data_IF_218221034356
#
_entry.id   IF_218221034356
#
_cell.length_a   1.000
_cell.length_b   1.000
_cell.length_c   1.000
_cell.angle_alpha   90.00
_cell.angle_beta   90.00
_cell.angle_gamma   90.00
#
_symmetry.space_group_name_H-M   'P 1'
#
loop_
_entity.id
_entity.type
_entity.pdbx_description
1 polymer ?
#
# COMPACT_ATOMS: atom_id res chain seq x y z
N UNK A 1 -13.26 38.61 -15.79
CA UNK A 1 -13.17 37.30 -15.99
C UNK A 1 -11.81 36.90 -14.83
N UNK A 2 -12.45 36.43 -13.86
CA UNK A 2 -11.82 36.46 -12.38
C UNK A 2 -11.24 34.93 -12.64
N UNK A 3 -9.77 34.79 -12.69
CA UNK A 3 -9.15 33.31 -12.81
C UNK A 3 -9.59 32.81 -11.15
N UNK A 4 -9.91 31.63 -11.08
CA UNK A 4 -10.41 31.26 -9.51
C UNK A 4 -8.83 30.49 -9.44
N UNK A 5 -8.53 30.71 -7.98
CA UNK A 5 -6.77 30.50 -7.51
C UNK A 5 -7.05 28.68 -7.53
N UNK A 6 -6.42 28.36 -8.67
CA UNK A 6 -5.98 27.36 -8.89
C UNK A 6 -4.80 26.44 -7.99
N UNK A 7 -5.61 25.61 -6.66
CA UNK A 7 -5.12 25.54 -5.36
C UNK A 7 -3.99 24.40 -5.92
N UNK A 8 -2.56 24.88 -5.76
CA UNK A 8 -1.35 24.92 -5.86
C UNK A 8 -0.80 23.94 -5.00
N UNK A 9 -1.14 23.56 -3.84
CA UNK A 9 -0.43 23.11 -2.86
C UNK A 9 -0.47 21.24 -3.29
N UNK A 10 -1.32 21.14 -4.08
CA UNK A 10 -1.90 19.51 -4.39
C UNK A 10 -0.67 18.70 -5.79
N UNK A 11 -0.26 20.02 -6.14
CA UNK A 11 1.07 19.69 -6.77
C UNK A 11 2.37 19.63 -6.62
N UNK A 12 2.48 20.60 -5.81
CA UNK A 12 3.89 21.00 -5.01
C UNK A 12 4.60 19.77 -4.26
N UNK A 13 3.18 19.36 -3.59
CA UNK A 13 3.73 17.39 -2.60
C UNK A 13 3.98 16.25 -3.46
N UNK A 14 3.62 16.38 -4.86
CA UNK A 14 3.63 15.46 -5.53
C UNK A 14 5.00 15.42 -6.29
N UNK A 15 5.39 16.67 -6.84
CA UNK A 15 6.84 17.36 -7.56
C UNK A 15 7.67 16.63 -6.56
N UNK A 16 7.98 17.39 -5.15
CA UNK A 16 8.77 17.04 -3.95
C UNK A 16 8.67 15.84 -3.76
N UNK A 17 8.58 14.50 -4.18
CA UNK A 17 8.74 13.53 -4.20
C UNK A 17 9.34 12.62 -4.74
N UNK A 18 9.62 13.16 -6.53
CA UNK A 18 10.03 12.53 -7.52
C UNK A 18 11.43 13.58 -7.57
N UNK A 19 11.68 14.63 -7.07
CA UNK A 19 13.08 14.94 -7.35
C UNK A 19 14.11 14.89 -5.88
N UNK A 20 13.58 13.57 -4.60
CA UNK A 20 13.91 13.16 -3.36
C UNK A 20 15.11 11.68 -3.96
N UNK A 21 14.46 11.53 -5.44
CA UNK A 21 14.98 10.20 -6.05
C UNK A 21 16.39 10.62 -6.38
N UNK A 22 16.84 11.63 -7.43
CA UNK A 22 17.84 11.77 -8.71
C UNK A 22 18.88 12.03 -8.22
N UNK A 23 19.53 11.70 -6.72
CA UNK A 23 20.21 12.77 -6.05
C UNK A 23 21.53 11.75 -5.58
N UNK A 24 21.46 10.71 -5.81
CA UNK A 24 22.85 9.51 -5.69
C UNK A 24 23.78 9.67 -6.74
N UNK A 25 24.76 10.63 -6.59
CA UNK A 25 26.26 10.52 -7.71
C UNK A 25 26.53 9.10 -6.93
N UNK A 26 26.49 8.11 -7.50
CA UNK A 26 27.34 6.91 -7.76
C UNK A 26 28.99 7.64 -8.26
N UNK A 27 29.30 7.57 -6.86
CA UNK A 27 30.65 7.61 -7.34
C UNK A 27 31.46 6.57 -8.03
N UNK A 28 31.51 6.16 -9.28
CA UNK A 28 32.41 4.69 -9.12
C UNK A 28 33.23 4.54 -8.66
N UNK A 29 33.11 3.39 -8.14
CA UNK A 29 34.65 3.02 -6.99
C UNK A 29 34.88 1.93 -8.31
N UNK A 30 36.37 2.07 -8.34
CA UNK A 30 37.38 1.62 -9.14
C UNK A 30 37.19 -0.12 -8.59
N UNK A 31 36.66 -0.99 -10.03
CA UNK A 31 36.89 -1.90 -9.93
C UNK A 31 37.51 -3.06 -9.44
N UNK A 32 37.10 -3.65 -7.96
CA UNK A 32 37.62 -4.57 -6.73
C UNK A 32 37.50 -5.97 -7.03
N UNK A 33 37.41 -6.44 -8.45
CA UNK A 33 37.21 -8.08 -8.66
C UNK A 33 38.72 -8.25 -8.37
N UNK A 34 39.87 -7.97 -7.21
CA UNK A 34 41.31 -8.75 -7.89
C UNK A 34 41.19 -9.32 -6.43
N UNK A 35 40.54 -10.39 -6.32
CA UNK A 35 40.75 -11.54 -5.15
C UNK A 35 40.59 -12.68 -6.11
N UNK A 36 41.18 -13.73 -4.78
CA UNK A 36 41.52 -14.97 -5.02
C UNK A 36 40.21 -15.86 -4.00
N UNK A 37 39.73 -16.94 -4.15
CA UNK A 37 39.13 -17.48 -3.21
C UNK A 37 39.99 -19.05 -2.80
N UNK A 38 40.88 -19.12 -1.98
CA UNK A 38 41.56 -20.03 -1.78
C UNK A 38 40.70 -21.86 -1.60
N UNK A 39 39.58 -21.41 -0.54
CA UNK A 39 39.10 -22.60 -0.31
C UNK A 39 37.55 -21.89 0.12
N UNK A 40 36.51 -22.78 -0.94
CA UNK A 40 35.26 -22.78 -0.66
C UNK A 40 34.30 -24.23 -0.30
N UNK A 41 34.15 -24.19 0.86
CA UNK A 41 33.46 -25.71 1.59
C UNK A 41 32.11 -25.21 2.08
N UNK A 42 31.14 -25.84 1.43
CA UNK A 42 29.90 -25.79 1.27
C UNK A 42 29.49 -26.98 2.51
N UNK A 43 28.64 -26.68 3.25
CA UNK A 43 27.83 -27.80 4.35
C UNK A 43 26.30 -27.33 3.95
N UNK A 44 25.89 -28.78 3.83
CA UNK A 44 24.40 -28.54 3.52
C UNK A 44 23.67 -29.65 4.22
N UNK A 45 22.60 -29.68 4.65
CA UNK A 45 21.54 -30.64 5.36
C UNK A 45 20.62 -30.66 4.76
N UNK A 46 19.85 -31.79 4.32
CA UNK A 46 18.75 -31.75 3.35
C UNK A 46 17.53 -32.63 4.22
N UNK A 47 16.69 -32.08 4.24
CA UNK A 47 15.36 -32.49 4.51
C UNK A 47 14.25 -32.58 3.92
N UNK A 48 13.66 -33.46 4.30
CA UNK A 48 12.26 -33.91 3.29
C UNK A 48 11.30 -33.79 4.32
N UNK A 49 11.15 -32.86 5.55
CA UNK A 49 9.91 -32.43 6.02
C UNK A 49 9.05 -31.51 5.76
N UNK A 50 9.47 -30.41 4.80
CA UNK A 50 9.02 -29.57 4.10
C UNK A 50 8.71 -29.87 2.70
N UNK A 51 7.48 -29.94 1.84
CA UNK A 51 7.36 -30.24 0.50
C UNK A 51 8.74 -29.37 -0.43
N UNK A 52 8.80 -30.20 -1.66
CA UNK A 52 9.95 -30.17 -2.60
C UNK A 52 11.71 -29.93 -1.90
N UNK A 53 11.83 -30.11 -0.78
CA UNK A 53 12.73 -30.37 0.05
C UNK A 53 13.56 -28.84 0.90
N UNK A 54 13.72 -29.09 2.03
CA UNK A 54 14.36 -28.12 2.31
C UNK A 54 16.05 -28.25 2.76
N UNK A 55 16.72 -27.05 2.02
CA UNK A 55 18.33 -27.11 2.50
C UNK A 55 18.78 -26.13 3.86
N UNK A 56 19.57 -26.53 4.58
CA UNK A 56 20.59 -25.95 5.34
C UNK A 56 21.69 -25.42 4.75
N UNK A 57 22.47 -24.51 4.40
CA UNK A 57 23.75 -24.27 3.92
C UNK A 57 24.14 -22.99 5.08
N UNK A 58 25.85 -23.66 4.99
CA UNK A 58 26.60 -22.76 5.72
C UNK A 58 28.34 -23.14 5.13
N UNK A 59 28.35 -21.48 4.08
CA UNK A 59 29.45 -21.79 3.44
C UNK A 59 30.48 -21.61 4.32
N UNK A 60 31.69 -21.68 4.15
CA UNK A 60 32.79 -21.29 4.29
C UNK A 60 33.76 -20.75 3.20
N UNK A 61 33.96 -19.54 3.34
CA UNK A 61 34.53 -18.66 1.95
C UNK A 61 36.14 -17.98 2.46
N UNK A 62 37.79 -18.35 2.32
CA UNK A 62 38.67 -18.62 2.35
C UNK A 62 38.72 -18.14 1.35
N UNK A 63 39.38 -16.59 1.55
CA UNK A 63 39.79 -15.68 0.12
C UNK A 63 41.07 -14.78 0.72
N UNK A 64 41.72 -14.48 -0.29
CA UNK A 64 42.86 -13.86 -0.16
C UNK A 64 42.50 -11.92 -0.83
N UNK A 65 42.66 -11.02 -0.22
CA UNK A 65 42.12 -9.31 -1.15
C UNK A 65 43.66 -9.30 -1.37
N UNK A 66 43.91 -9.01 -2.51
CA UNK A 66 44.97 -8.79 -3.41
C UNK A 66 45.58 -7.06 -2.87
N UNK A 67 44.31 -6.19 -2.39
CA UNK A 67 44.30 -4.60 -2.15
C UNK A 67 43.09 -4.72 -1.15
N UNK A 68 42.96 -3.17 -1.14
CA UNK A 68 41.66 -2.78 -0.15
C UNK A 68 40.43 -2.97 -0.86
N UNK A 69 39.55 -4.08 -0.19
CA UNK A 69 38.29 -4.79 -0.13
C UNK A 69 37.27 -3.86 0.56
N UNK A 70 36.39 -3.94 0.28
CA UNK A 70 35.23 -3.33 1.19
C UNK A 70 34.39 -4.90 1.50
N UNK A 71 34.48 -5.99 1.14
CA UNK A 71 34.06 -7.27 1.17
C UNK A 71 33.87 -8.06 -0.16
N UNK A 72 32.59 -8.65 -0.24
CA UNK A 72 32.25 -9.52 -1.36
C UNK A 72 30.32 -9.53 -1.01
N UNK A 73 30.42 -10.03 -3.12
CA UNK A 73 29.39 -10.63 -2.97
C UNK A 73 28.61 -12.35 -3.31
N UNK A 74 27.79 -12.03 -2.68
CA UNK A 74 27.21 -13.82 -3.05
C UNK A 74 25.97 -13.49 -3.41
N UNK A 75 25.59 -14.48 -4.98
CA UNK A 75 24.33 -14.01 -5.18
C UNK A 75 23.86 -15.80 -5.23
N UNK A 76 22.75 -15.69 -4.59
CA UNK A 76 22.15 -17.33 -4.63
C UNK A 76 21.04 -17.06 -5.11
N UNK A 77 20.59 -18.29 -6.14
CA UNK A 77 19.45 -18.02 -6.93
C UNK A 77 18.04 -17.95 -6.69
N UNK A 78 17.20 -17.42 -7.09
CA UNK A 78 15.84 -17.29 -6.53
C UNK A 78 15.17 -18.17 -7.42
N UNK A 79 15.45 -18.99 -8.51
CA UNK A 79 14.79 -20.03 -9.36
C UNK A 79 16.07 -21.10 -9.09
N UNK A 80 15.47 -22.50 -9.63
CA UNK A 80 15.86 -23.46 -10.04
C UNK A 80 15.40 -24.28 -11.07
N UNK A 81 15.74 -25.11 -11.54
CA UNK A 81 15.08 -26.05 -12.81
C UNK A 81 13.16 -25.75 -12.68
N UNK A 82 13.24 -24.56 -13.08
CA UNK A 82 11.93 -23.83 -12.93
C UNK A 82 10.97 -23.74 -11.39
N UNK A 83 11.83 -24.61 -10.56
CA UNK A 83 11.56 -24.14 -9.24
C UNK A 83 11.19 -22.93 -8.62
N UNK A 84 10.29 -22.43 -7.88
CA UNK A 84 11.25 -20.86 -7.20
C UNK A 84 11.64 -21.49 -5.51
N UNK A 85 12.48 -20.88 -5.76
CA UNK A 85 13.54 -20.93 -4.39
C UNK A 85 12.96 -19.92 -3.13
N UNK A 86 12.57 -20.35 -1.97
CA UNK A 86 12.86 -19.64 -0.79
C UNK A 86 13.92 -19.73 -0.10
N UNK A 87 14.31 -18.37 0.04
CA UNK A 87 15.86 -17.86 0.93
C UNK A 87 15.32 -17.38 2.30
N UNK A 88 15.94 -18.23 3.30
CA UNK A 88 15.50 -17.26 4.47
C UNK A 88 16.91 -17.72 5.49
N UNK A 89 16.49 -16.84 6.70
CA UNK A 89 17.31 -16.96 8.16
C UNK A 89 18.38 -16.64 7.74
N UNK A 90 18.95 -15.79 6.66
CA UNK A 90 20.24 -15.36 6.09
C UNK A 90 21.40 -14.83 7.64
N UNK A 91 22.55 -15.11 7.67
CA UNK A 91 23.22 -15.16 8.79
C UNK A 91 24.73 -15.00 8.18
N UNK A 92 25.31 -13.61 8.36
CA UNK A 92 27.17 -13.60 7.66
C UNK A 92 27.79 -13.15 8.83
N UNK A 93 28.52 -14.46 8.80
CA UNK A 93 30.21 -13.56 10.37
C UNK A 93 31.36 -14.36 9.54
N UNK A 94 31.91 -13.35 10.42
CA UNK A 94 34.00 -13.89 9.57
C UNK A 94 34.72 -14.12 10.92
N UNK A 95 35.32 -14.63 10.62
CA UNK A 95 36.37 -15.70 12.02
C UNK A 95 37.47 -14.27 11.87
N UNK A 96 37.95 -13.63 10.86
CA UNK A 96 38.83 -12.33 10.64
C UNK A 96 38.85 -11.61 11.34
N UNK A 97 37.64 -11.16 11.59
CA UNK A 97 36.95 -9.62 11.63
C UNK A 97 37.13 -8.77 10.73
N UNK A 98 37.03 -9.49 9.54
CA UNK A 98 36.26 -8.80 8.10
C UNK A 98 35.02 -8.26 8.84
N UNK A 99 34.63 -7.15 7.65
CA UNK A 99 32.98 -6.61 7.82
C UNK A 99 32.07 -7.70 7.19
N UNK A 100 30.77 -7.93 8.41
CA UNK A 100 30.33 -9.43 7.67
C UNK A 100 28.88 -8.63 7.87
N UNK A 101 28.86 -7.41 7.89
CA UNK A 101 27.05 -6.68 8.25
C UNK A 101 27.05 -6.65 6.63
N UNK A 102 25.73 -6.96 6.03
CA UNK A 102 25.34 -7.20 4.57
C UNK A 102 23.82 -6.24 4.35
N UNK A 103 23.73 -6.33 2.77
CA UNK A 103 22.65 -5.82 2.56
C UNK A 103 21.65 -6.65 1.00
N UNK A 104 20.76 -7.44 0.94
CA UNK A 104 19.67 -7.73 0.63
C UNK A 104 19.40 -7.37 -0.82
N UNK A 105 19.24 -7.67 -2.09
CA UNK A 105 18.81 -6.96 -3.53
C UNK A 105 18.24 -7.75 -3.80
N UNK A 106 17.44 -8.18 -5.13
CA UNK A 106 17.42 -8.79 -5.98
C UNK A 106 17.93 -8.61 -7.72
N UNK A 107 18.28 -9.31 -8.25
CA UNK A 107 19.15 -8.93 -9.52
C UNK A 107 19.01 -10.04 -10.13
N UNK A 108 18.63 -9.70 -11.64
CA UNK A 108 19.13 -11.52 -12.58
C UNK A 108 18.55 -12.65 -12.20
N UNK A 109 17.64 -12.77 -11.73
CA UNK A 109 17.24 -14.10 -10.77
C UNK A 109 17.57 -14.73 -9.82
N UNK A 110 18.70 -13.39 -8.96
CA UNK A 110 19.21 -13.90 -8.07
C UNK A 110 18.88 -13.26 -6.77
N UNK A 111 18.90 -13.83 -5.46
CA UNK A 111 19.43 -12.94 -4.17
C UNK A 111 20.46 -12.66 -4.08
N UNK A 112 20.98 -11.75 -4.04
CA UNK A 112 22.55 -10.62 -3.75
C UNK A 112 22.35 -10.56 -2.83
N UNK A 113 23.45 -10.79 -1.84
CA UNK A 113 23.93 -10.38 -0.52
C UNK A 113 25.50 -9.86 -0.97
N UNK A 114 25.11 -8.07 -0.73
CA UNK A 114 26.49 -7.34 -0.27
C UNK A 114 27.21 -7.39 0.69
N UNK A 115 27.60 -8.27 0.89
CA UNK A 115 28.18 -8.41 2.32
C UNK A 115 29.88 -7.54 2.68
N UNK A 116 30.28 -7.07 3.61
CA UNK A 116 31.19 -5.72 3.46
C UNK A 116 30.49 -4.54 4.55
N UNK A 117 31.56 -3.51 4.48
CA UNK A 117 31.47 -1.98 5.02
C UNK A 117 31.75 -1.23 3.89
N UNK A 118 30.94 -0.04 3.45
CA UNK A 118 30.95 0.96 2.49
C UNK A 118 32.08 1.92 3.00
N UNK A 119 32.46 2.30 4.53
CA UNK A 119 33.60 2.61 5.16
C UNK A 119 34.68 2.49 5.41
N UNK A 120 34.79 1.10 5.48
CA UNK A 120 35.90 -0.16 5.89
C UNK A 120 36.53 -0.56 4.78
N UNK A 121 38.17 -1.21 4.68
CA UNK A 121 38.06 -1.80 3.73
C UNK A 121 39.33 -2.80 4.73
N UNK A 122 39.04 -3.99 3.73
CA UNK A 122 40.57 -4.82 4.48
C UNK A 122 41.14 -5.38 3.08
N UNK A 123 42.19 -6.10 3.61
CA UNK A 123 43.34 -6.44 2.52
C UNK A 123 43.73 -8.59 3.07
N UNK A 124 44.34 -8.97 2.41
CA UNK A 124 44.87 -10.38 2.93
C UNK A 124 43.82 -11.32 2.79
N UNK A 125 44.83 -11.99 3.92
CA UNK A 125 43.76 -13.11 4.32
C UNK A 125 42.61 -12.67 4.87
N UNK A 126 41.02 -13.46 4.30
CA UNK A 126 39.91 -12.96 5.37
C UNK A 126 39.07 -14.62 5.16
N UNK A 127 38.22 -14.59 5.94
CA UNK A 127 37.10 -15.88 6.08
C UNK A 127 35.78 -14.78 6.58
N UNK A 128 34.79 -15.72 5.10
CA UNK A 128 32.98 -15.29 5.56
C UNK A 128 32.68 -17.02 5.70
N UNK A 129 31.64 -16.86 6.93
CA UNK A 129 30.89 -17.95 6.69
C UNK A 129 29.79 -17.17 6.82
N UNK A 130 28.80 -17.82 5.09
CA UNK A 130 27.32 -17.17 5.17
C UNK A 130 26.55 -18.92 5.25
N UNK A 131 25.53 -18.22 5.97
CA UNK A 131 24.34 -19.45 6.65
C UNK A 131 22.99 -19.08 6.04
N UNK A 132 22.40 -20.08 5.91
CA UNK A 132 21.40 -19.67 5.20
C UNK A 132 20.01 -20.78 5.19
N UNK A 133 18.67 -20.87 4.73
CA UNK A 133 17.85 -21.88 4.36
C UNK A 133 17.65 -21.74 3.11
N UNK A 134 17.79 -22.75 2.43
CA UNK A 134 16.29 -22.74 1.17
C UNK A 134 15.54 -24.10 0.82
N UNK A 135 14.43 -23.59 0.46
CA UNK A 135 12.69 -24.62 0.38
C UNK A 135 13.04 -24.40 -1.24
N UNK A 136 12.53 -26.14 -1.84
CA UNK A 136 11.59 -26.17 -2.98
C UNK A 136 13.58 -26.49 -4.06
N UNK A 137 14.18 -27.29 -3.63
CA UNK A 137 15.96 -27.82 -4.04
C UNK A 137 15.25 -28.98 -4.75
N UNK A 138 14.45 -29.69 -4.61
CA UNK A 138 13.93 -30.97 -5.47
C UNK A 138 13.35 -30.45 -6.57
N UNK A 139 13.84 -31.02 -7.88
CA UNK A 139 13.29 -31.11 -9.15
C UNK A 139 12.47 -32.96 -8.81
N UNK A 140 11.71 -33.05 -9.26
CA UNK A 140 10.59 -34.43 -9.76
C UNK A 140 11.24 -34.88 -10.96
N UNK A 141 11.24 -36.01 -11.41
CA UNK A 141 11.26 -36.77 -12.66
C UNK A 141 10.45 -38.08 -12.39
N UNK A 142 10.19 -38.73 -13.66
CA UNK A 142 9.36 -39.85 -13.47
C UNK A 142 9.45 -40.96 -12.79
N UNK A 143 10.90 -41.32 -12.76
CA UNK A 143 11.76 -42.43 -12.41
C UNK A 143 12.47 -41.92 -11.13
N UNK A 144 12.39 -40.84 -10.60
CA UNK A 144 13.32 -40.50 -9.29
C UNK A 144 13.00 -39.08 -9.02
N UNK A 145 13.85 -39.10 -7.46
CA UNK A 145 13.88 -37.47 -7.41
C UNK A 145 15.32 -36.52 -7.15
N UNK A 146 15.31 -35.31 -7.80
CA UNK A 146 16.67 -35.16 -7.94
C UNK A 146 16.56 -33.94 -7.26
N UNK A 147 18.03 -33.57 -6.24
CA UNK A 147 18.68 -32.68 -5.85
C UNK A 147 20.10 -32.10 -6.82
N UNK A 148 19.45 -30.98 -7.55
CA UNK A 148 20.67 -30.81 -8.64
C UNK A 148 21.22 -28.97 -7.89
N UNK A 149 22.42 -29.20 -7.68
CA UNK A 149 22.94 -28.01 -7.20
C UNK A 149 24.41 -27.42 -7.56
N UNK A 150 24.74 -25.51 -8.18
CA UNK A 150 25.55 -25.24 -8.03
C UNK A 150 26.39 -25.10 -6.71
N UNK A 151 27.48 -25.45 -6.57
CA UNK A 151 27.97 -25.30 -5.17
C UNK A 151 28.58 -23.70 -4.99
N UNK A 152 29.26 -23.05 -5.80
CA UNK A 152 29.68 -22.06 -5.91
C UNK A 152 28.66 -21.06 -6.33
N UNK A 153 28.16 -21.52 -7.70
CA UNK A 153 27.26 -20.60 -8.54
C UNK A 153 28.13 -19.66 -9.34
N UNK A 154 27.51 -19.11 -10.69
CA UNK A 154 28.72 -19.03 -11.61
C UNK A 154 28.49 -17.57 -12.18
N UNK A 155 28.38 -16.55 -10.68
CA UNK A 155 28.30 -15.48 -10.83
C UNK A 155 28.79 -14.89 -10.35
N UNK A 156 30.05 -15.32 -10.00
CA UNK A 156 31.64 -14.84 -9.27
C UNK A 156 32.36 -14.50 -10.64
N UNK A 157 33.11 -13.68 -10.59
CA UNK A 157 34.18 -13.15 -11.19
C UNK A 157 35.40 -13.44 -10.76
N UNK A 158 35.29 -14.25 -9.78
CA UNK A 158 36.75 -14.37 -9.20
C UNK A 158 37.37 -16.22 -9.87
N UNK A 159 38.56 -16.35 -9.65
CA UNK A 159 38.85 -17.72 -9.73
C UNK A 159 39.14 -18.39 -8.31
N UNK A 160 38.51 -19.63 -8.37
CA UNK A 160 38.61 -20.59 -7.37
C UNK A 160 39.68 -21.79 -7.29
N UNK A 161 40.73 -21.65 -5.82
CA UNK A 161 42.01 -22.62 -5.66
C UNK A 161 41.35 -24.22 -5.34
N UNK A 162 40.12 -23.92 -5.16
CA UNK A 162 39.42 -25.17 -4.60
C UNK A 162 37.67 -24.67 -4.01
N UNK A 163 37.31 -25.66 -4.61
CA UNK A 163 35.79 -25.95 -3.83
C UNK A 163 35.60 -27.62 -3.60
N UNK A 164 34.55 -27.74 -2.34
CA UNK A 164 34.31 -28.71 -2.24
C UNK A 164 32.56 -28.54 -1.34
N UNK A 165 31.81 -29.29 -1.54
CA UNK A 165 30.69 -29.77 -0.67
C UNK A 165 30.43 -30.54 0.03
N UNK A 166 29.81 -30.85 1.59
CA UNK A 166 29.52 -31.81 2.35
C UNK A 166 27.99 -31.76 2.17
N UNK A 167 27.06 -33.01 1.80
CA UNK A 167 25.96 -32.99 1.79
C UNK A 167 25.39 -34.05 2.69
N UNK A 168 24.86 -33.61 3.96
CA UNK A 168 24.26 -34.95 4.59
C UNK A 168 22.98 -35.21 4.71
N UNK A 169 22.37 -36.25 4.69
CA UNK A 169 21.81 -36.82 4.17
C UNK A 169 20.58 -37.14 5.29
N UNK A 170 19.06 -37.56 5.27
CA UNK A 170 18.38 -37.84 6.09
C UNK A 170 18.80 -39.19 6.57
N UNK A 171 18.50 -40.03 7.75
CA UNK A 171 18.86 -40.96 8.44
C UNK A 171 17.94 -42.45 7.47
N UNK A 172 16.76 -41.74 7.03
CA UNK A 172 16.09 -43.07 6.48
C UNK A 172 16.81 -43.05 5.11
N UNK A 173 18.17 -42.62 4.60
CA UNK A 173 18.16 -42.82 3.24
C UNK A 173 19.36 -43.25 3.06
N UNK A 174 19.63 -44.52 2.55
CA UNK A 174 20.87 -45.19 1.89
C UNK A 174 20.70 -45.14 0.62
N UNK A 175 21.77 -44.63 -0.18
CA UNK A 175 22.17 -44.49 -1.40
C UNK A 175 22.68 -45.60 -1.75
N UNK A 176 21.85 -46.19 -2.90
CA UNK A 176 22.47 -47.86 -3.48
C UNK A 176 23.61 -47.75 -4.19
N UNK A 177 24.65 -48.82 -4.39
CA UNK A 177 25.82 -48.17 -4.96
C UNK A 177 25.79 -48.00 -6.57
N UNK A 178 24.85 -48.11 -7.17
CA UNK A 178 24.81 -47.72 -8.90
C UNK A 178 24.72 -46.69 -9.37
N UNK A 179 24.96 -45.60 -9.26
CA UNK A 179 25.04 -43.97 -9.99
C UNK A 179 23.99 -43.35 -9.62
N UNK A 180 23.55 -42.95 -8.19
CA UNK A 180 22.80 -41.73 -7.68
C UNK A 180 23.68 -40.86 -7.33
N UNK A 181 24.80 -40.51 -7.74
CA UNK A 181 25.50 -39.01 -7.66
C UNK A 181 26.54 -39.02 -8.80
N UNK A 182 26.62 -37.42 -9.57
CA UNK A 182 27.57 -37.17 -10.51
C UNK A 182 27.97 -35.63 -10.07
N UNK A 183 28.89 -35.60 -10.37
CA UNK A 183 29.53 -34.01 -10.55
C UNK A 183 30.04 -33.12 -11.41
N UNK A 184 29.87 -32.17 -11.97
CA UNK A 184 30.81 -31.67 -12.81
C UNK A 184 30.88 -30.37 -12.96
N UNK A 185 31.77 -29.88 -13.53
CA UNK A 185 32.60 -28.48 -13.34
C UNK A 185 32.54 -27.69 -14.78
N UNK A 186 32.73 -26.37 -14.73
CA UNK A 186 32.74 -25.38 -15.87
C UNK A 186 32.08 -24.68 -16.12
N UNK A 187 31.75 -23.60 -16.65
CA UNK A 187 30.83 -22.62 -17.21
C UNK A 187 29.11 -23.22 -17.17
N UNK A 188 28.10 -22.85 -17.36
CA UNK A 188 27.06 -23.13 -17.58
C UNK A 188 27.02 -24.13 -19.38
N UNK A 189 25.93 -24.77 -19.09
CA UNK A 189 26.14 -25.79 -19.66
C UNK A 189 27.08 -27.03 -20.05
N UNK A 190 28.27 -26.48 -19.31
CA UNK A 190 29.53 -27.69 -19.54
C UNK A 190 28.75 -29.38 -19.01
N UNK A 191 29.97 -30.17 -19.21
CA UNK A 191 29.56 -31.19 -19.25
C UNK A 191 30.73 -32.01 -18.43
N UNK A 192 31.83 -31.09 -18.19
CA UNK A 192 33.40 -31.51 -17.80
C UNK A 192 33.21 -32.15 -16.55
N UNK A 193 34.11 -32.57 -16.03
CA UNK A 193 33.92 -33.81 -14.85
C UNK A 193 35.26 -33.62 -14.32
N UNK A 194 35.63 -32.33 -14.06
CA UNK A 194 37.15 -32.49 -13.02
C UNK A 194 36.83 -32.11 -11.87
N UNK A 195 36.53 -33.28 -11.34
CA UNK A 195 35.92 -33.44 -9.87
C UNK A 195 35.81 -35.00 -9.57
N UNK A 196 35.64 -35.17 -8.23
CA UNK A 196 35.59 -36.54 -7.28
C UNK A 196 34.34 -36.09 -6.56
N UNK A 197 33.31 -37.30 -6.52
CA UNK A 197 32.02 -37.12 -5.63
C UNK A 197 32.46 -38.93 -5.01
N UNK A 198 31.65 -38.83 -4.23
CA UNK A 198 32.20 -39.87 -2.65
C UNK A 198 30.66 -39.71 -1.81
N UNK A 199 30.51 -41.41 -1.47
CA UNK A 199 28.97 -41.35 -0.34
C UNK A 199 29.55 -42.09 0.33
N UNK A 200 29.97 -41.27 1.70
CA UNK A 200 30.33 -42.01 3.57
C UNK A 200 29.47 -42.40 3.94
N UNK A 201 29.03 -44.05 3.55
CA UNK A 201 28.08 -44.49 4.54
C UNK A 201 27.35 -44.40 6.38
N UNK A 202 29.00 -43.98 6.94
CA UNK A 202 29.28 -44.29 8.39
C UNK A 202 28.09 -42.92 8.71
N UNK A 203 28.80 -41.76 7.54
CA UNK A 203 28.11 -40.22 8.13
C UNK A 203 27.18 -40.24 7.48
N UNK A 204 26.41 -41.04 6.40
CA UNK A 204 25.48 -40.75 5.63
C UNK A 204 25.74 -39.38 4.75
N UNK A 205 26.62 -39.35 4.28
CA UNK A 205 27.43 -37.71 3.26
C UNK A 205 27.70 -38.27 1.84
N UNK A 206 27.32 -36.85 1.21
CA UNK A 206 27.76 -37.28 -0.03
C UNK A 206 29.20 -36.06 0.22
N UNK A 207 30.03 -36.39 -0.52
CA UNK A 207 31.12 -35.07 -0.17
C UNK A 207 31.78 -35.20 -2.08
N UNK A 208 31.84 -33.75 -2.23
CA UNK A 208 32.16 -33.53 -3.75
C UNK A 208 33.78 -32.56 -3.38
N UNK A 209 34.47 -32.91 -4.18
CA UNK A 209 35.51 -31.71 -4.48
C UNK A 209 36.07 -31.35 -6.07
N UNK A 210 36.37 -30.41 -6.28
CA UNK A 210 37.55 -30.14 -7.77
C UNK A 210 38.45 -30.86 -7.61
N UNK A 211 38.82 -30.96 -8.60
CA UNK A 211 40.26 -31.95 -8.84
C UNK A 211 41.05 -31.04 -9.04
N UNK A 212 40.91 -29.68 -9.92
CA UNK A 212 41.66 -28.34 -10.50
C UNK A 212 41.14 -27.15 -10.38
N UNK A 213 41.65 -25.91 -10.25
CA UNK A 213 41.11 -24.52 -10.35
C UNK A 213 39.71 -24.70 -10.71
N UNK A 214 38.78 -23.43 -10.31
CA UNK A 214 37.72 -23.14 -11.14
C UNK A 214 38.02 -21.53 -11.41
N UNK A 215 37.71 -21.22 -12.75
CA UNK A 215 38.06 -19.77 -13.35
C UNK A 215 36.59 -19.06 -13.22
N UNK A 216 37.04 -17.63 -13.44
CA UNK A 216 35.68 -16.60 -13.32
C UNK A 216 34.37 -17.14 -14.38
N UNK A 217 33.02 -17.56 -14.00
CA UNK A 217 32.24 -17.84 -14.64
C UNK A 217 31.64 -19.46 -13.85
N UNK A 218 32.85 -20.02 -13.51
CA UNK A 218 32.85 -21.70 -13.76
C UNK A 218 32.12 -22.02 -11.78
N UNK A 219 31.65 -23.19 -12.28
CA UNK A 219 31.07 -23.70 -10.77
C UNK A 219 31.11 -25.07 -10.40
N UNK A 220 31.18 -25.88 -9.75
CA UNK A 220 31.16 -27.07 -9.00
C UNK A 220 29.76 -27.41 -8.88
N UNK A 221 29.40 -28.36 -9.67
CA UNK A 221 27.69 -28.89 -9.81
C UNK A 221 27.62 -29.97 -9.17
N UNK A 222 26.93 -30.82 -8.14
CA UNK A 222 26.74 -31.92 -7.69
C UNK A 222 25.52 -31.83 -7.76
N UNK A 223 24.84 -33.40 -8.65
CA UNK A 223 23.65 -34.22 -8.82
C UNK A 223 23.43 -34.98 -7.66
N UNK A 224 22.72 -35.67 -6.98
CA UNK A 224 22.25 -36.71 -6.05
C UNK A 224 20.34 -36.71 -6.48
N UNK A 225 20.78 -38.16 -7.14
CA UNK A 225 19.18 -39.03 -7.28
C UNK A 225 19.03 -39.68 -6.28
N UNK A 226 17.44 -39.25 -6.03
CA UNK A 226 16.38 -40.12 -5.09
C UNK A 226 16.12 -41.20 -5.26
N UNK A 227 15.46 -42.41 -4.56
CA UNK A 227 14.33 -43.21 -5.01
C UNK A 227 12.88 -42.05 -5.45
N UNK A 228 12.22 -42.81 -6.04
CA UNK A 228 10.91 -41.61 -6.56
C UNK A 228 9.78 -41.68 -5.53
N UNK A 229 9.35 -40.35 -4.94
CA UNK A 229 8.42 -40.17 -4.21
C UNK A 229 9.05 -40.33 -2.56
N UNK A 230 10.43 -40.01 -2.53
CA UNK A 230 11.19 -39.43 -1.20
C UNK A 230 10.58 -37.91 -1.13
N UNK A 231 10.57 -37.11 -1.63
CA UNK A 231 10.18 -35.86 -1.72
C UNK A 231 8.52 -35.65 -2.29
N UNK A 232 7.67 -34.88 -1.00
CA UNK A 232 6.23 -34.75 -1.84
C UNK A 232 6.49 -33.63 -2.63
N UNK A 233 6.09 -33.58 -3.78
CA UNK A 233 5.33 -32.34 -4.88
C UNK A 233 4.41 -31.61 -3.98
N UNK A 234 4.37 -30.25 -4.05
CA UNK A 234 3.13 -29.30 -3.73
C UNK A 234 1.72 -30.03 -4.37
N UNK A 235 0.72 -30.07 -4.03
CA UNK A 235 -0.57 -30.38 -4.73
C UNK A 235 -0.90 -29.31 -5.11
N UNK A 236 -1.88 -29.33 -5.74
CA UNK A 236 -3.06 -28.48 -6.68
C UNK A 236 -3.73 -27.99 -5.79
N UNK A 237 -3.92 -28.55 -4.86
CA UNK A 237 -4.86 -28.33 -3.40
C UNK A 237 -4.37 -26.96 -2.95
N UNK A 238 -3.45 -27.10 -2.50
CA UNK A 238 -2.07 -26.32 -1.82
C UNK A 238 -1.93 -25.04 -2.65
N UNK A 239 -1.89 -25.32 -4.14
CA UNK A 239 -1.53 -23.85 -5.18
C UNK A 239 -2.88 -23.35 -4.56
N UNK A 240 -4.00 -23.88 -5.18
CA UNK A 240 -5.21 -22.88 -5.24
C UNK A 240 -5.73 -22.48 -3.75
N UNK A 241 -4.97 -23.42 -2.60
CA UNK A 241 -5.78 -22.42 -1.37
C UNK A 241 -4.83 -20.88 -1.33
N UNK A 242 -3.67 -21.32 -1.65
CA UNK A 242 -2.93 -20.03 -1.58
C UNK A 242 -3.32 -18.67 -2.48
N UNK A 243 -3.74 -19.24 -3.59
CA UNK A 243 -4.74 -18.12 -4.41
C UNK A 243 -5.51 -17.54 -3.76
N UNK A 244 -6.79 -18.65 -3.50
CA UNK A 244 -8.45 -17.94 -2.94
C UNK A 244 -7.97 -17.20 -1.52
N UNK A 245 -7.10 -17.18 -0.73
CA UNK A 245 -6.97 -16.46 0.32
C UNK A 245 -6.05 -15.27 -0.50
N UNK A 246 -5.88 -15.44 -1.18
CA UNK A 246 -4.84 -13.82 -1.66
C UNK A 246 -6.49 -13.28 -2.76
N UNK A 247 -7.16 -13.86 -3.99
CA UNK A 247 -8.52 -13.27 -3.95
C UNK A 247 -9.43 -12.88 -2.78
N UNK A 248 -9.36 -13.93 -1.61
CA UNK A 248 -10.47 -13.23 -0.89
C UNK A 248 -10.41 -11.88 0.23
N UNK A 249 -8.91 -11.92 0.13
CA UNK A 249 -8.15 -10.40 0.89
C UNK A 249 -7.94 -9.66 -0.17
N UNK A 250 -8.15 -9.65 -1.54
CA UNK A 250 -8.10 -8.40 -2.89
C UNK A 250 -9.53 -8.35 -2.73
N UNK A 251 -10.29 -8.77 -2.86
CA UNK A 251 -11.72 -8.89 -3.71
C UNK A 251 -12.94 -8.98 -2.37
N UNK A 252 -12.73 -9.46 -1.25
CA UNK A 252 -13.28 -10.02 0.26
C UNK A 252 -13.79 -8.55 0.69
N UNK A 253 -13.43 -7.70 1.14
CA UNK A 253 -12.67 -6.50 1.88
C UNK A 253 -13.73 -5.51 1.11
N UNK A 254 -13.52 -4.87 0.16
CA UNK A 254 -14.41 -4.17 -1.37
C UNK A 254 -15.37 -4.61 -1.51
N UNK A 255 -15.84 -6.02 -1.88
CA UNK A 255 -17.14 -6.31 -1.81
C UNK A 255 -17.82 -6.61 -0.49
N UNK A 256 -17.19 -6.69 0.55
CA UNK A 256 -18.14 -6.31 1.72
C UNK A 256 -18.53 -4.70 1.83
N UNK A 257 -17.57 -3.81 2.13
CA UNK A 257 -17.69 -2.97 2.18
C UNK A 257 -18.83 -2.17 0.91
N UNK A 258 -18.30 -2.38 -0.23
CA UNK A 258 -19.33 -2.03 -1.17
C UNK A 258 -20.86 -2.51 -0.86
N UNK A 259 -20.75 -3.59 -0.57
CA UNK A 259 -22.37 -4.39 0.24
C UNK A 259 -23.16 -3.27 1.13
N UNK A 260 -21.97 -3.23 1.69
CA UNK A 260 -22.84 -2.27 3.19
C UNK A 260 -23.04 -1.12 2.97
N UNK A 261 -21.92 -0.32 1.72
CA UNK A 261 -22.45 1.04 1.27
C UNK A 261 -23.62 0.97 0.58
N UNK A 262 -24.04 -0.36 -0.50
CA UNK A 262 -25.18 -0.47 -1.14
C UNK A 262 -25.97 -0.74 -0.51
N UNK A 263 -26.69 -1.32 0.58
CA UNK A 263 -27.40 -1.63 1.39
C UNK A 263 -27.80 -0.31 2.02
N UNK A 264 -27.31 0.69 2.56
CA UNK A 264 -27.33 2.01 3.36
C UNK A 264 -27.67 2.59 2.12
N UNK A 265 -27.23 2.67 0.77
CA UNK A 265 -27.84 3.48 -0.46
C UNK A 265 -28.96 2.79 -0.98
N UNK A 266 -29.42 2.02 -0.63
CA UNK A 266 -30.90 1.34 -1.42
C UNK A 266 -32.14 1.44 0.15
N UNK A 267 -31.11 2.02 1.12
CA UNK A 267 -32.50 1.93 1.98
C UNK A 267 -32.30 3.56 2.51
N UNK A 268 -31.97 4.08 2.45
CA UNK A 268 -32.01 5.30 3.05
C UNK A 268 -30.93 6.48 2.05
N UNK A 269 -30.63 6.48 0.76
CA UNK A 269 -30.14 7.23 -0.27
C UNK A 269 -31.02 7.03 -1.33
N UNK A 270 -31.90 5.99 -1.52
CA UNK A 270 -33.10 6.59 -2.95
C UNK A 270 -34.08 7.69 -1.82
N UNK A 271 -34.31 8.56 -3.46
CA UNK A 271 -35.19 9.78 -2.99
C UNK A 271 -36.77 8.80 -2.81
N UNK A 272 -37.50 9.08 -2.05
CA UNK A 272 -39.06 9.08 -2.01
C UNK A 272 -39.41 8.46 -2.77
N UNK A 273 -40.79 7.96 -3.05
CA UNK A 273 -41.30 7.38 -4.45
C UNK A 273 -42.16 8.45 -4.49
N UNK A 274 -42.55 9.68 -5.74
CA UNK A 274 -43.47 10.01 -5.59
C UNK A 274 -44.40 9.94 -5.99
N UNK A 275 -45.78 10.71 -4.95
CA UNK A 275 -47.36 10.78 -4.43
C UNK A 275 -47.93 10.96 -6.38
N UNK A 276 -47.59 9.66 -7.28
CA UNK A 276 -47.91 9.48 -8.69
C UNK A 276 -48.38 10.78 -9.77
N UNK A 277 -49.20 10.87 -10.03
CA UNK A 277 -49.93 12.06 -11.28
C UNK A 277 -49.27 13.47 -10.47
N UNK A 278 -48.40 13.74 -11.39
CA UNK A 278 -47.51 15.50 -11.16
C UNK A 278 -48.15 16.45 -11.82
N UNK A 279 -49.28 17.13 -11.43
CA UNK A 279 -49.92 18.40 -11.83
C UNK A 279 -48.96 19.89 -11.64
N UNK A 280 -49.11 20.48 -12.92
CA UNK A 280 -48.35 22.02 -12.82
C UNK A 280 -48.90 22.71 -11.72
N UNK A 281 -48.19 23.20 -11.14
CA UNK A 281 -48.06 24.52 -10.62
C UNK A 281 -47.43 25.53 -10.83
N UNK A 282 -48.58 27.22 -11.19
CA UNK A 282 -47.64 28.22 -11.80
C UNK A 282 -47.40 29.19 -11.01
N UNK A 283 -47.92 29.32 -9.32
CA UNK A 283 -47.50 29.99 -7.93
C UNK A 283 -46.35 28.98 -7.17
N UNK A 284 -45.55 29.92 -6.84
CA UNK A 284 -44.77 29.41 -5.77
C UNK A 284 -45.08 28.69 -4.58
N UNK A 285 -44.82 27.30 -4.59
CA UNK A 285 -44.99 26.86 -2.66
C UNK A 285 -45.64 27.29 -1.98
N UNK A 286 -46.25 27.35 -0.77
CA UNK A 286 -46.83 28.17 0.03
C UNK A 286 -45.84 28.34 0.54
N UNK A 287 -45.15 29.51 1.41
CA UNK A 287 -44.59 29.42 2.38
C UNK A 287 -42.93 29.24 2.57
N UNK A 288 -42.42 29.44 0.84
CA UNK A 288 -41.29 29.16 0.05
C UNK A 288 -40.72 30.56 -0.71
N UNK A 289 -39.57 30.83 -0.55
CA UNK A 289 -39.47 32.14 -0.90
C UNK A 289 -38.09 31.72 -2.20
N UNK A 290 -38.33 32.83 -3.45
CA UNK A 290 -37.74 32.70 -4.35
C UNK A 290 -36.01 31.74 -4.39
N UNK A 291 -35.50 31.93 -3.40
CA UNK A 291 -34.12 31.20 -2.98
C UNK A 291 -34.39 30.32 -2.31
N UNK A 292 -35.26 30.30 -1.96
CA UNK A 292 -35.68 28.71 -1.25
C UNK A 292 -36.15 28.37 -2.18
N UNK A 293 -37.17 27.84 -3.28
CA UNK A 293 -36.92 27.48 -4.34
C UNK A 293 -36.47 27.13 -5.15
N UNK A 294 -35.46 28.00 -5.84
CA UNK A 294 -34.36 27.63 -6.47
C UNK A 294 -33.54 26.55 -6.19
N UNK A 295 -33.15 26.53 -4.98
CA UNK A 295 -32.06 26.11 -3.74
C UNK A 295 -32.54 24.51 -3.88
N UNK A 296 -34.35 24.22 -3.62
CA UNK A 296 -34.92 23.01 -3.85
C UNK A 296 -34.66 22.66 -5.31
N UNK A 297 -34.67 23.41 -6.47
CA UNK A 297 -34.86 22.38 -7.15
C UNK A 297 -33.44 21.80 -7.84
N UNK A 298 -32.57 22.52 -7.86
CA UNK A 298 -31.10 21.94 -8.15
C UNK A 298 -30.07 22.09 -6.94
N UNK A 299 -30.29 21.93 -5.76
CA UNK A 299 -29.96 21.95 -4.48
C UNK A 299 -28.62 22.64 -4.23
N UNK A 300 -28.57 24.07 -5.08
CA UNK A 300 -27.65 25.31 -4.57
C UNK A 300 -28.13 26.41 -4.63
N UNK A 301 -27.27 27.34 -4.24
CA UNK A 301 -27.43 28.56 -3.91
C UNK A 301 -27.00 29.15 -4.88
N UNK A 302 -27.58 29.66 -6.36
CA UNK A 302 -27.02 30.52 -7.40
C UNK A 302 -26.86 31.83 -6.86
N UNK A 303 -26.46 32.81 -7.59
CA UNK A 303 -26.31 34.19 -7.78
C UNK A 303 -27.79 34.78 -8.33
N UNK A 304 -28.32 34.05 -9.14
CA UNK A 304 -29.63 34.44 -9.27
C UNK A 304 -30.77 33.89 -8.73
N UNK A 305 -30.81 33.15 -7.76
CA UNK A 305 -31.29 33.70 -6.63
C UNK A 305 -31.49 34.25 -5.27
N UNK A 306 -30.13 34.73 -5.20
CA UNK A 306 -29.69 36.08 -4.91
C UNK A 306 -30.90 37.07 -5.40
N UNK A 307 -30.61 37.22 -6.53
CA UNK A 307 -31.11 38.56 -7.54
C UNK A 307 -32.76 38.61 -7.67
N UNK A 308 -33.66 36.81 -7.67
CA UNK A 308 -34.54 36.85 -7.72
C UNK A 308 -35.17 37.45 -6.32
N UNK A 309 -34.98 36.78 -5.11
CA UNK A 309 -34.96 37.71 -3.67
C UNK A 309 -35.02 39.19 -3.38
N UNK A 310 -34.38 39.79 -3.94
CA UNK A 310 -34.01 41.04 -4.78
C UNK A 310 -35.18 42.02 -4.94
N UNK A 311 -35.46 41.43 -6.19
CA UNK A 311 -36.64 41.57 -7.18
C UNK A 311 -38.09 41.15 -6.48
N UNK A 312 -38.52 40.18 -5.60
CA UNK A 312 -39.19 39.43 -4.90
C UNK A 312 -39.26 40.83 -3.51
N UNK A 313 -38.18 41.15 -2.74
CA UNK A 313 -38.26 42.33 -1.88
C UNK A 313 -38.81 43.86 -2.40
N UNK A 314 -38.77 43.53 -3.22
CA UNK A 314 -39.24 44.98 -4.88
C UNK A 314 -40.18 44.93 -4.47
N UNK A 315 -41.01 43.62 -5.19
CA UNK A 315 -42.32 43.77 -5.25
C UNK A 315 -42.89 43.81 -3.82
N UNK A 316 -42.78 43.46 -2.89
CA UNK A 316 -43.31 43.28 -1.79
C UNK A 316 -42.86 44.39 -1.03
N UNK A 317 -42.37 45.83 -1.89
CA UNK A 317 -42.20 47.48 -0.72
C UNK A 317 -41.17 47.55 -0.72
N UNK A 318 -40.60 46.80 0.15
CA UNK A 318 -39.02 46.64 1.20
C UNK A 318 -37.90 47.95 0.23
N UNK A 319 -37.79 47.92 -0.89
CA UNK A 319 -36.82 48.19 -1.94
C UNK A 319 -37.42 48.60 -2.66
N UNK A 320 -37.05 50.04 -3.54
CA UNK A 320 -37.53 50.09 -5.15
C UNK A 320 -36.08 50.43 -5.77
N UNK A 321 -36.40 49.33 -7.29
CA UNK A 321 -35.36 49.47 -8.29
C UNK A 321 -35.29 50.84 -8.92
N UNK A 322 -34.87 51.85 -9.19
CA UNK A 322 -34.94 53.06 -9.92
C UNK A 322 -33.82 52.73 -11.30
N UNK A 323 -34.59 53.14 -12.32
CA UNK A 323 -33.86 52.75 -13.86
C UNK A 323 -32.99 54.18 -14.15
N UNK A 324 -32.06 54.39 -13.63
CA UNK A 324 -31.24 55.99 -14.29
C UNK A 324 -30.58 55.84 -15.84
N UNK A 325 -31.17 56.37 -16.63
CA UNK A 325 -30.34 56.46 -17.97
C UNK A 325 -29.22 57.24 -17.86
N UNK A 326 -28.29 56.94 -18.08
CA UNK A 326 -27.06 58.13 -18.67
C UNK A 326 -26.65 57.84 -20.37
N UNK A 327 -26.95 59.36 -20.44
CA UNK A 327 -26.91 59.49 -21.99
C UNK A 327 -25.03 59.56 -22.37
N UNK A 328 -24.67 58.77 -23.20
CA UNK A 328 -23.23 58.70 -23.77
C UNK A 328 -23.93 59.33 -25.30
N UNK A 329 -23.38 60.53 -24.97
CA UNK A 329 -23.29 61.13 -26.77
C UNK A 329 -22.86 61.00 -27.54
N UNK A 330 -21.71 59.79 -27.45
CA UNK A 330 -20.87 59.58 -28.41
C UNK A 330 -20.84 57.69 -28.49
N UNK A 331 -21.76 56.91 -27.44
CA UNK A 331 -21.77 55.36 -27.40
C UNK A 331 -23.34 55.07 -26.83
N UNK A 332 -23.80 54.17 -27.00
CA UNK A 332 -25.01 53.03 -26.61
C UNK A 332 -24.63 53.61 -25.30
N UNK A 333 -26.49 53.90 -24.86
CA UNK A 333 -26.63 54.60 -23.25
C UNK A 333 -26.42 53.19 -22.35
N UNK A 334 -25.77 54.08 -21.63
CA UNK A 334 -25.64 52.80 -20.48
C UNK A 334 -26.95 53.57 -18.78
N UNK A 335 -27.60 52.27 -18.84
CA UNK A 335 -28.38 52.02 -18.26
C UNK A 335 -27.73 51.15 -16.32
N UNK A 336 -27.71 52.62 -15.59
CA UNK A 336 -27.54 52.31 -14.18
C UNK A 336 -29.01 52.37 -13.38
N UNK A 337 -28.39 51.29 -12.12
CA UNK A 337 -29.31 51.03 -11.56
C UNK A 337 -29.29 51.76 -9.87
N UNK A 338 -30.05 51.86 -9.34
CA UNK A 338 -30.15 52.54 -7.56
C UNK A 338 -30.92 52.08 -7.23
N UNK A 339 -31.12 51.43 -5.58
CA UNK A 339 -31.90 51.05 -4.89
C UNK A 339 -32.11 52.46 -3.91
N UNK A 340 -33.57 52.38 -3.74
CA UNK A 340 -34.10 53.26 -2.65
C UNK A 340 -34.87 52.35 -1.61
N UNK A 341 -34.63 52.20 -0.23
CA UNK A 341 -35.20 51.51 0.94
C UNK A 341 -36.54 52.14 1.04
N UNK A 342 -37.81 51.66 0.80
CA UNK A 342 -39.17 51.74 1.09
C UNK A 342 -39.73 51.65 2.24
N UNK A 343 -39.25 50.18 3.35
CA UNK A 343 -39.70 50.27 4.44
C UNK A 343 -38.97 49.86 5.84
N UNK A 344 -38.59 50.74 6.63
CA UNK A 344 -37.51 50.61 7.56
C UNK A 344 -38.23 49.57 9.10
N UNK A 345 -38.37 48.51 8.65
CA UNK A 345 -38.68 47.22 9.56
C UNK A 345 -38.28 45.48 8.67
N UNK A 346 -37.91 44.84 9.99
CA UNK A 346 -37.21 43.47 9.69
C UNK A 346 -38.34 42.75 9.69
N UNK A 347 -39.52 43.28 10.22
CA UNK A 347 -41.04 42.73 10.08
C UNK A 347 -41.35 41.76 8.90
N UNK A 348 -41.53 40.33 9.04
CA UNK A 348 -41.75 40.25 8.21
C UNK A 348 -40.77 39.31 6.65
N UNK A 349 -39.81 39.96 7.38
CA UNK A 349 -37.96 39.51 6.47
C UNK A 349 -37.93 38.03 7.63
N UNK A 350 -37.05 37.30 6.30
CA UNK A 350 -36.55 36.28 6.85
C UNK A 350 -35.04 36.31 7.45
N UNK A 351 -34.07 35.63 8.16
CA UNK A 351 -32.59 36.17 8.19
C UNK A 351 -31.90 36.77 7.42
N UNK A 352 -31.69 35.86 6.02
CA UNK A 352 -31.00 36.35 4.88
C UNK A 352 -31.36 37.50 4.30
N UNK A 353 -32.69 37.68 4.09
CA UNK A 353 -33.58 38.82 3.18
C UNK A 353 -32.87 40.05 4.34
N UNK A 354 -32.83 39.91 5.52
CA UNK A 354 -32.36 41.38 6.45
C UNK A 354 -31.28 41.12 6.09
N UNK A 355 -30.17 40.19 6.07
CA UNK A 355 -28.81 40.09 5.58
C UNK A 355 -28.50 41.16 4.55
N UNK A 356 -29.09 40.80 3.09
CA UNK A 356 -29.48 40.93 1.55
C UNK A 356 -29.99 42.84 2.09
N UNK A 357 -30.85 43.44 2.68
CA UNK A 357 -31.01 44.86 2.69
C UNK A 357 -29.97 45.35 3.63
N UNK A 358 -29.22 45.22 5.00
CA UNK A 358 -28.17 45.35 5.55
C UNK A 358 -26.94 45.77 4.80
N UNK A 359 -27.04 44.57 3.66
CA UNK A 359 -25.71 44.56 3.13
C UNK A 359 -25.65 45.39 1.88
N UNK A 360 -26.96 45.95 1.70
CA UNK A 360 -27.35 46.97 0.72
C UNK A 360 -27.31 48.71 1.49
N UNK A 361 -28.12 48.87 2.15
CA UNK A 361 -28.49 50.05 2.98
C UNK A 361 -27.93 50.07 4.34
N UNK A 362 -26.49 48.98 4.68
CA UNK A 362 -26.39 49.68 6.49
C UNK A 362 -27.54 49.23 7.69
N UNK A 363 -27.83 50.00 8.18
CA UNK A 363 -29.01 50.20 9.21
C UNK A 363 -30.47 50.32 8.27
N UNK A 364 -30.97 49.23 8.59
CA UNK A 364 -32.66 49.35 8.08
C UNK A 364 -34.02 49.72 8.59
N UNK A 365 -33.56 49.46 10.32
CA UNK A 365 -34.69 49.96 11.14
C UNK A 365 -34.87 51.63 11.45
N UNK A 366 -33.76 51.88 11.70
CA UNK A 366 -34.02 53.53 12.07
C UNK A 366 -33.41 54.68 10.56
N UNK A 367 -34.20 55.64 10.40
CA UNK A 367 -33.05 57.12 10.32
C UNK A 367 -34.12 57.26 8.68
N UNK A 368 -33.67 58.55 7.85
CA UNK A 368 -34.04 58.77 6.68
C UNK A 368 -34.07 57.62 5.27
N UNK A 369 -34.54 58.01 4.24
CA UNK A 369 -34.36 57.42 3.06
C UNK A 369 -33.25 57.58 2.52
N UNK A 370 -32.87 56.16 2.31
CA UNK A 370 -31.28 56.17 1.66
C UNK A 370 -31.59 55.52 0.60
N UNK A 371 -30.79 55.53 -0.13
CA UNK A 371 -30.38 55.62 -1.97
C UNK A 371 -29.36 55.45 -1.38
N UNK A 372 -29.28 53.93 -2.75
CA UNK A 372 -27.73 53.16 -3.01
C UNK A 372 -27.68 52.47 -4.13
N UNK A 373 -26.23 53.14 -4.92
CA UNK A 373 -26.32 53.20 -6.14
C UNK A 373 -25.75 51.64 -6.43
N UNK A 374 -26.18 50.76 -7.29
CA UNK A 374 -25.71 49.21 -7.65
C UNK A 374 -24.11 49.43 -7.78
N UNK A 375 -24.06 50.40 -8.32
CA UNK A 375 -22.33 50.31 -8.41
C UNK A 375 -21.10 50.29 -7.28
N UNK A 376 -21.30 51.05 -6.38
CA UNK A 376 -20.67 51.07 -5.20
C UNK A 376 -20.80 49.51 -3.90
N UNK A 377 -21.84 48.58 -4.86
CA UNK A 377 -22.43 47.55 -4.33
C UNK A 377 -21.05 46.35 -4.91
N UNK A 378 -20.71 46.51 -6.05
CA UNK A 378 -19.91 46.12 -6.96
C UNK A 378 -18.88 45.07 -6.22
N UNK A 379 -17.76 45.90 -5.09
CA UNK A 379 -16.71 44.86 -4.65
C UNK A 379 -16.85 44.58 -3.12
N UNK A 380 -18.00 44.93 -2.89
CA UNK A 380 -18.06 45.04 -1.22
C UNK A 380 -19.10 43.67 -1.10
N UNK A 381 -20.16 43.52 -1.69
CA UNK A 381 -21.29 42.87 -1.51
C UNK A 381 -21.29 41.39 -1.42
N UNK A 382 -19.83 40.87 -2.23
CA UNK A 382 -19.97 39.50 -1.96
C UNK A 382 -19.68 38.81 -1.45
N UNK A 383 -19.78 39.69 0.09
CA UNK A 383 -19.61 38.83 1.45
C UNK A 383 -20.51 38.58 1.90
N UNK A 384 -21.73 39.48 1.59
CA UNK A 384 -23.03 39.65 2.30
C UNK A 384 -23.43 38.59 1.47
N UNK A 385 -23.61 37.60 0.04
CA UNK A 385 -24.27 37.32 -1.29
C UNK A 385 -23.80 35.79 -0.20
N UNK A 386 -22.13 36.07 0.04
CA UNK A 386 -21.95 34.39 0.64
C UNK A 386 -22.36 33.83 2.27
N UNK A 387 -22.66 35.26 2.99
CA UNK A 387 -23.67 34.98 4.34
C UNK A 387 -24.85 34.31 3.96
N UNK A 388 -25.42 35.12 2.92
CA UNK A 388 -27.30 35.35 2.81
C UNK A 388 -27.29 33.88 2.09
N UNK A 389 -26.19 32.77 1.02
CA UNK A 389 -25.86 31.83 0.60
C UNK A 389 -25.76 30.75 1.57
N UNK A 390 -25.19 30.82 2.67
CA UNK A 390 -25.30 29.94 4.17
C UNK A 390 -26.50 29.62 4.84
N UNK A 391 -27.36 31.36 5.01
CA UNK A 391 -28.33 31.57 5.75
C UNK A 391 -29.82 30.89 5.29
N UNK A 392 -29.46 30.56 3.74
CA UNK A 392 -30.88 30.29 2.82
C UNK A 392 -30.37 28.38 3.43
N UNK A 393 -29.36 27.85 2.79
CA UNK A 393 -29.02 26.67 3.32
C UNK A 393 -29.36 26.04 4.31
N UNK A 394 -28.95 27.09 5.40
CA UNK A 394 -29.83 26.28 7.03
C UNK A 394 -31.10 26.34 7.29
N UNK A 395 -31.18 27.41 6.64
CA UNK A 395 -33.06 27.42 6.76
C UNK A 395 -33.80 26.55 6.08
N UNK A 396 -33.33 25.95 5.42
CA UNK A 396 -33.84 24.98 4.02
C UNK A 396 -33.68 23.60 4.99
N UNK A 397 -32.42 23.54 5.80
CA UNK A 397 -32.19 22.06 6.41
C UNK A 397 -32.86 22.13 8.02
N UNK A 398 -32.77 23.37 8.32
CA UNK A 398 -34.55 23.73 9.77
C UNK A 398 -35.46 23.81 9.83
N UNK A 399 -36.14 23.85 8.48
CA UNK A 399 -37.15 23.46 7.98
C UNK A 399 -37.45 22.31 7.46
N UNK A 400 -36.41 21.27 7.21
CA UNK A 400 -36.18 20.02 7.01
C UNK A 400 -36.78 19.86 5.78
N UNK A 401 -36.56 20.06 4.72
CA UNK A 401 -36.41 20.39 3.44
C UNK A 401 -35.04 18.90 3.29
N UNK A 402 -34.08 19.59 3.29
CA UNK A 402 -32.47 18.47 3.49
C UNK A 402 -32.61 18.27 4.19
N UNK A 403 -31.83 17.08 4.87
CA UNK A 403 -30.91 16.40 5.78
C UNK A 403 -29.48 17.11 6.68
N UNK A 404 -28.85 18.09 5.97
CA UNK A 404 -27.64 18.31 5.94
C UNK A 404 -27.53 19.35 4.73
N UNK A 405 -26.55 20.04 4.62
CA UNK A 405 -25.90 20.44 3.62
C UNK A 405 -25.45 19.81 2.12
N UNK A 406 -26.41 19.81 0.92
CA UNK A 406 -26.67 18.98 0.01
C UNK A 406 -25.24 19.03 -0.80
N UNK A 407 -24.32 20.35 -0.34
CA UNK A 407 -23.18 20.77 -1.48
C UNK A 407 -22.25 19.71 -0.85
N UNK A 408 -21.99 19.24 0.61
CA UNK A 408 -21.53 18.44 0.78
C UNK A 408 -21.87 17.10 1.30
N UNK A 409 -22.86 16.73 1.09
CA UNK A 409 -23.01 15.13 1.20
C UNK A 409 -22.62 14.25 0.12
N UNK A 410 -22.24 14.71 -1.33
CA UNK A 410 -21.40 14.16 -2.53
C UNK A 410 -19.93 13.67 -1.99
N UNK A 411 -19.58 15.09 -1.55
CA UNK A 411 -18.00 15.27 -1.32
C UNK A 411 -17.13 14.05 -0.30
N UNK A 412 -18.42 13.92 0.76
CA UNK A 412 -17.57 13.03 1.76
C UNK A 412 -17.73 11.49 0.84
N UNK A 413 -18.75 11.06 0.38
CA UNK A 413 -18.85 9.85 -0.29
C UNK A 413 -17.92 9.94 -1.17
N UNK A 414 -17.08 10.48 -2.28
CA UNK A 414 -16.22 11.04 -3.52
C UNK A 414 -15.02 10.27 -2.49
N UNK A 415 -15.17 11.15 -1.28
CA UNK A 415 -13.71 11.25 -0.54
C UNK A 415 -13.24 10.17 0.58
N UNK A 416 -14.47 9.19 0.69
CA UNK A 416 -14.49 7.99 1.07
C UNK A 416 -14.03 6.75 -0.10
N UNK A 417 -14.53 6.83 -0.73
CA UNK A 417 -14.04 5.90 -2.43
C UNK A 417 -12.58 6.22 -3.10
N UNK A 418 -12.68 7.94 -3.01
CA UNK A 418 -11.34 7.97 -3.30
C UNK A 418 -10.05 7.71 -2.11
N UNK A 419 -10.30 7.39 -1.02
CA UNK A 419 -9.49 6.98 0.81
C UNK A 419 -9.14 5.48 0.17
N UNK A 420 -10.50 4.76 -0.05
CA UNK A 420 -10.58 3.80 0.02
C UNK A 420 -10.04 3.04 -1.58
N UNK A 421 -9.99 3.57 -2.73
CA UNK A 421 -8.74 3.27 -3.62
C UNK A 421 -7.50 3.92 -3.47
N UNK A 422 -7.09 5.15 -2.54
CA UNK A 422 -5.42 5.27 -2.70
C UNK A 422 -5.45 4.25 -1.65
N UNK A 423 -5.91 3.71 -0.69
CA UNK A 423 -5.62 2.56 0.27
C UNK A 423 -5.61 1.09 -0.65
N UNK A 424 -6.47 1.12 -1.43
CA UNK A 424 -6.02 -0.37 -2.39
C UNK A 424 -4.60 -0.05 -3.04
N UNK A 425 -4.51 1.41 -4.00
CA UNK A 425 -3.76 1.32 -4.66
C UNK A 425 -2.24 1.15 -3.95
N UNK A 426 -2.52 1.67 -3.02
CA UNK A 426 -0.76 1.56 -1.60
C UNK A 426 -0.55 0.77 -1.31
N UNK A 427 -1.53 -0.16 -0.96
CA UNK A 427 -1.47 -1.38 -0.68
C UNK A 427 -0.58 -2.56 -1.93
N UNK A 428 -1.31 -1.89 -2.57
CA UNK A 428 -0.80 -2.91 -4.25
C UNK A 428 0.51 -2.48 -4.45
N UNK A 429 0.82 -0.99 -4.47
CA UNK A 429 2.40 -0.90 -4.55
C UNK A 429 3.31 -0.89 -3.92
N UNK A 430 3.18 -1.23 -2.51
CA UNK A 430 3.97 -1.06 -1.22
C UNK A 430 4.28 -2.73 -1.07
N UNK A 431 3.39 -3.35 -1.26
CA UNK A 431 3.75 -4.64 -0.80
C UNK A 431 4.16 -5.35 -2.26
N UNK A 432 3.82 -5.23 -3.61
CA UNK A 432 3.70 -6.03 -4.96
C UNK A 432 2.91 -7.18 -4.66
N UNK A 433 2.69 -8.07 -5.80
CA UNK A 433 1.54 -8.61 -5.32
C UNK A 433 1.96 -9.76 -4.43
N UNK A 434 3.08 -9.90 -3.59
CA UNK A 434 3.63 -11.38 -2.91
C UNK A 434 3.53 -10.92 -1.13
N UNK A 435 4.11 -9.31 -0.75
CA UNK A 435 4.33 -9.41 0.56
C UNK A 435 3.19 -8.57 1.54
N UNK A 436 1.92 -8.73 0.96
CA UNK A 436 0.79 -8.89 2.09
C UNK A 436 0.57 -9.62 2.78
N UNK A 437 1.49 -11.29 2.96
CA UNK A 437 1.27 -12.14 4.03
C UNK A 437 1.88 -11.84 4.80
N UNK A 438 3.11 -11.07 5.51
CA UNK A 438 4.39 -11.32 6.21
C UNK A 438 3.70 -10.01 7.21
N UNK A 439 2.76 -8.95 7.35
CA UNK A 439 2.32 -8.16 7.96
C UNK A 439 1.52 -8.26 8.89
N UNK A 440 0.62 -9.11 8.90
CA UNK A 440 -0.35 -9.68 9.10
C UNK A 440 -0.11 -10.84 10.32
N UNK A 441 0.87 -11.57 10.12
CA UNK A 441 1.65 -12.86 10.95
C UNK A 441 2.13 -12.45 11.98
N UNK A 442 3.00 -10.74 12.33
CA UNK A 442 3.59 -10.88 13.54
C UNK A 442 3.05 -10.06 14.74
N UNK A 443 1.21 -10.45 14.78
CA UNK A 443 0.42 -10.63 16.22
C UNK A 443 1.67 -11.85 16.97
N UNK A 444 1.71 -11.31 17.61
CA UNK A 444 2.05 -12.59 18.66
C UNK A 444 0.82 -13.08 19.44
N UNK A 445 0.20 -14.11 18.95
CA UNK A 445 -0.70 -14.73 19.48
C UNK A 445 -0.24 -15.46 21.23
N UNK A 446 -0.06 -14.54 22.72
CA UNK A 446 -0.12 -15.51 23.13
C UNK A 446 -0.94 -16.15 23.62
N UNK A 447 -0.34 -17.82 23.43
CA UNK A 447 -1.19 -19.13 23.58
C UNK A 447 -0.91 -18.80 25.58
N UNK A 448 -2.27 -19.20 25.98
CA UNK A 448 -1.91 -19.43 27.36
C UNK A 448 -1.70 -20.81 27.35
N UNK A 449 -0.59 -21.11 28.74
CA UNK A 449 -0.11 -21.99 29.29
C UNK A 449 -0.59 -22.90 30.15
N UNK A 450 -0.81 -24.14 29.42
CA UNK A 450 -1.27 -25.60 30.30
C UNK A 450 -0.59 -25.78 31.36
N UNK A 451 -0.78 -25.36 32.97
CA UNK A 451 -0.50 -26.20 34.11
C UNK A 451 -1.30 -26.56 34.49
N UNK A 452 -1.05 -28.25 35.18
CA UNK A 452 -1.52 -29.06 36.18
C UNK A 452 -1.15 -28.20 37.51
N UNK A 453 -2.03 -28.25 38.08
CA UNK A 453 -1.35 -28.01 39.69
C UNK A 453 -2.79 -28.43 40.62
N UNK A 454 -2.67 -29.44 41.16
CA UNK A 454 -3.54 -29.66 42.07
C UNK A 454 -4.49 -29.23 42.86
N UNK A 455 -5.69 -30.03 43.34
CA UNK A 455 -6.37 -29.09 44.43
C UNK A 455 -5.87 -29.27 46.10
N UNK A 456 -6.20 -28.33 46.57
CA UNK A 456 -7.17 -28.65 47.82
C UNK A 456 -8.75 -28.12 48.21
N UNK A 457 -9.22 -28.95 48.99
CA UNK A 457 -10.11 -28.55 49.66
C UNK A 457 -10.43 -27.24 50.49
N UNK A 458 -10.97 -26.34 51.20
CA UNK A 458 -11.94 -26.17 51.89
C UNK A 458 -12.94 -25.28 52.15
N UNK A 459 -14.05 -25.38 52.87
CA UNK A 459 -14.68 -24.28 53.50
C UNK A 459 -16.00 -23.71 52.44
N UNK A 460 -17.16 -24.41 52.77
CA UNK A 460 -18.78 -23.92 52.62
C UNK A 460 -19.07 -23.68 54.24
N UNK A 461 -19.82 -22.58 54.53
CA UNK A 461 -19.77 -21.44 55.51
C UNK A 461 -20.69 -20.55 54.76
N UNK A 462 -22.76 -20.96 55.28
CA UNK A 462 -23.51 -19.97 55.77
C UNK A 462 -23.52 -18.55 54.78
N UNK A 463 -24.78 -18.03 54.17
CA UNK A 463 -25.47 -17.65 54.86
C UNK A 463 -27.13 -17.34 54.04
N UNK A 464 -28.21 -17.76 54.39
CA UNK A 464 -29.56 -17.62 54.05
C UNK A 464 -29.40 -16.16 53.46
N UNK A 465 -30.03 -16.12 52.66
CA UNK A 465 -31.87 -15.09 52.21
C UNK A 465 -32.84 -15.86 51.45
N UNK A 466 -33.91 -15.20 51.67
CA UNK A 466 -35.97 -16.10 50.91
C UNK A 466 -35.95 -15.53 49.73
N UNK A 467 -36.69 -16.03 49.08
CA UNK A 467 -38.15 -15.66 48.05
C UNK A 467 -38.39 -14.66 48.12
N UNK A 468 -38.67 -13.52 47.08
CA UNK A 468 -39.90 -13.34 46.78
C UNK A 468 -40.35 -12.92 45.16
N UNK A 469 -41.46 -13.72 45.24
CA UNK A 469 -42.06 -13.98 43.54
C UNK A 469 -43.29 -12.71 43.49
N UNK A 470 -43.30 -12.89 41.65
CA UNK A 470 -44.74 -12.23 41.30
C UNK A 470 -43.88 -10.96 40.98
N UNK A 471 -45.08 -10.66 39.76
CA UNK A 471 -46.02 -11.74 38.83
C UNK A 471 -44.70 -11.58 37.70
#
# INVERSE_FOLDING_TARGET
>A
MSIKPFNWLALVVSFFCASVFLGINSKAYADTNNFVINNFDAKYVISNTDYQGTLKVVESIDLTFSDNNHGILRAIPNTYKDNSLDISDITVTSSTGAPSQFSESSSNGNTVLKIGDPNRTVTGKQNYTVSYTVSNVITFYDMHDEFYWDINGTEWLQSFEKVSMSLTLPTSVSLSTQNQSLCYTGVFGSTEKNCEITYNKETNTIISRTLGTLQAGQSLTAIVGFEKGYFTPVSIKEKLSGVAIILAETFGIPLLLGGIAFSHWRTKGRDPKGRGVIIPQYEPPKGLLPAEVGAIVDFKVDQKDITATIIDLAIRGYIQIIETKVDKKIFKDTVNYTFKLTKFSTSGLSDYETTILVGIFGDITTGPERTVELKDLEKTYYTTVSTSKKEIKNRLVTEGYFRGDPAKSGAILWAIVGISFAMLVTCAAIFGPGVVIGLLLSMPTQRPLTSEASLPSYCAASSSLPSLSLP
#
